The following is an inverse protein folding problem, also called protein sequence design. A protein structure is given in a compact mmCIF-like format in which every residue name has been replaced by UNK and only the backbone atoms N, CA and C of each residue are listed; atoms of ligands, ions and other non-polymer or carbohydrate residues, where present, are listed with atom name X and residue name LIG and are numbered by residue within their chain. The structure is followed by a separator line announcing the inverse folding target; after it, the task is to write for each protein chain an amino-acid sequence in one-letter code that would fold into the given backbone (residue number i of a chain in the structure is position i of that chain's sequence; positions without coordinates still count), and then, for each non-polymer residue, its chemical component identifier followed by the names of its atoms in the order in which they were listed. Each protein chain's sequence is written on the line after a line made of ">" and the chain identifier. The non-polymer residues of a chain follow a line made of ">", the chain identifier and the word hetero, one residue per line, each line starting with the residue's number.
data_IF_776697308505
#
_entry.id   IF_776697308505
#
_cell.length_a   1.000
_cell.length_b   1.000
_cell.length_c   1.000
_cell.angle_alpha   90.00
_cell.angle_beta   90.00
_cell.angle_gamma   90.00
#
_symmetry.space_group_name_H-M   'P 1'
#
loop_
_entity.id
_entity.type
_entity.pdbx_description
1 polymer ?
#
# COMPACT_ATOMS: atom_id res chain seq x y z
N UNK A 1 21.08 12.71 -13.07
CA UNK A 1 20.07 12.91 -12.48
C UNK A 1 19.35 11.81 -12.12
N UNK A 2 17.93 12.08 -10.88
CA UNK A 2 17.85 11.10 -10.06
C UNK A 2 16.98 9.79 -10.74
N UNK A 3 16.55 10.46 -11.84
CA UNK A 3 15.76 9.59 -12.94
C UNK A 3 16.68 8.84 -13.93
N UNK A 4 17.74 9.06 -14.43
CA UNK A 4 18.93 8.85 -15.41
C UNK A 4 19.53 7.59 -14.14
N UNK A 5 19.82 7.12 -12.96
CA UNK A 5 20.67 6.70 -12.21
C UNK A 5 19.50 5.59 -11.64
N UNK A 6 18.04 6.15 -11.55
CA UNK A 6 17.19 4.57 -11.47
C UNK A 6 16.74 4.19 -12.80
N UNK A 7 17.13 4.55 -13.83
CA UNK A 7 16.97 4.04 -15.23
C UNK A 7 18.21 3.11 -15.38
N UNK A 8 19.52 3.43 -14.84
CA UNK A 8 20.73 2.37 -15.25
C UNK A 8 21.13 1.34 -14.26
N UNK A 9 20.26 1.90 -12.98
CA UNK A 9 20.19 1.02 -11.63
C UNK A 9 19.35 -0.74 -12.26
N UNK A 10 18.26 0.35 -13.09
CA UNK A 10 17.36 -1.06 -12.97
C UNK A 10 17.52 -1.90 -14.37
N UNK A 11 18.34 -1.73 -15.14
CA UNK A 11 18.95 -1.63 -16.72
C UNK A 11 20.36 -3.23 -16.16
N UNK A 12 20.82 -2.74 -14.97
CA UNK A 12 22.01 -3.05 -15.10
C UNK A 12 21.62 -4.27 -13.51
N UNK A 13 20.73 -4.52 -13.27
CA UNK A 13 20.35 -5.49 -11.75
C UNK A 13 19.13 -6.72 -12.68
N UNK A 14 18.82 -6.73 -13.41
CA UNK A 14 17.42 -7.84 -14.50
C UNK A 14 17.92 -7.87 -15.76
N UNK A 15 19.22 -8.56 -16.36
CA UNK A 15 18.76 -9.25 -17.61
C UNK A 15 17.65 -9.55 -17.93
N UNK A 16 16.25 -10.05 -17.43
CA UNK A 16 14.91 -10.29 -17.46
C UNK A 16 13.89 -9.39 -17.45
N UNK A 17 14.05 -8.20 -16.41
CA UNK A 17 13.33 -7.66 -16.14
C UNK A 17 12.64 -6.35 -17.08
N UNK A 18 11.43 -6.30 -17.50
CA UNK A 18 10.49 -5.68 -18.56
C UNK A 18 11.62 -4.11 -17.97
N UNK A 19 11.88 -3.90 -19.49
CA UNK A 19 12.83 -3.00 -19.96
C UNK A 19 11.60 -1.54 -19.82
N UNK A 20 11.49 -0.83 -18.23
CA UNK A 20 10.23 0.15 -18.17
C UNK A 20 10.63 1.50 -19.00
N UNK A 21 11.67 1.90 -18.93
CA UNK A 21 12.70 2.97 -20.00
C UNK A 21 13.47 2.53 -20.33
N UNK A 22 13.79 3.26 -21.47
CA UNK A 22 15.19 3.41 -22.93
C UNK A 22 15.54 4.80 -22.19
N UNK A 23 17.40 4.68 -22.27
CA UNK A 23 18.34 5.63 -22.01
C UNK A 23 18.51 5.92 -23.53
N UNK A 24 18.25 7.25 -24.19
CA UNK A 24 19.64 7.34 -25.31
C UNK A 24 20.11 8.48 -25.66
N UNK A 25 20.66 8.71 -26.14
CA UNK A 25 22.00 10.08 -26.33
C UNK A 25 21.54 10.30 -27.41
N UNK A 26 20.96 12.08 -28.20
CA UNK A 26 20.81 12.30 -28.72
C UNK A 26 21.54 13.74 -29.41
N UNK A 27 22.59 14.05 -30.45
CA UNK A 27 23.09 15.28 -30.18
C UNK A 27 22.10 16.63 -30.77
N UNK A 28 22.57 17.30 -29.34
CA UNK A 28 22.49 18.27 -29.43
C UNK A 28 21.13 18.81 -28.36
N UNK A 29 20.49 17.69 -27.95
CA UNK A 29 19.36 17.62 -27.08
C UNK A 29 19.81 17.01 -25.24
N UNK A 30 20.88 16.30 -25.64
CA UNK A 30 21.43 15.10 -24.28
C UNK A 30 20.66 13.91 -24.33
N UNK A 31 20.43 13.58 -22.97
CA UNK A 31 19.78 12.21 -22.62
C UNK A 31 18.27 12.47 -22.33
N UNK A 32 17.70 11.42 -23.59
CA UNK A 32 16.42 10.91 -24.22
C UNK A 32 15.91 9.53 -22.82
N UNK A 33 14.96 9.98 -22.05
CA UNK A 33 14.61 8.74 -21.02
C UNK A 33 12.84 8.53 -22.07
N UNK A 34 12.70 7.34 -22.84
CA UNK A 34 11.80 6.61 -23.85
C UNK A 34 11.20 6.06 -23.03
N UNK A 35 9.83 6.20 -22.72
CA UNK A 35 8.76 4.97 -22.14
C UNK A 35 9.08 4.08 -23.31
N UNK A 36 8.72 2.44 -22.34
CA UNK A 36 8.84 1.53 -23.80
C UNK A 36 7.62 1.11 -22.96
N UNK A 37 7.22 -0.52 -23.19
CA UNK A 37 5.55 -0.57 -23.57
C UNK A 37 5.39 -1.29 -21.69
N UNK A 38 5.20 0.15 -21.54
CA UNK A 38 4.70 -0.06 -19.90
C UNK A 38 3.56 1.20 -19.37
N UNK A 39 3.23 1.09 -18.74
CA UNK A 39 1.56 1.82 -18.02
C UNK A 39 1.69 2.08 -16.89
N UNK A 40 1.68 2.86 -16.05
CA UNK A 40 1.73 2.74 -14.66
C UNK A 40 2.11 4.10 -13.90
N UNK A 41 3.18 3.78 -12.71
CA UNK A 41 3.49 5.08 -11.93
C UNK A 41 4.76 4.84 -11.48
N UNK A 42 5.81 5.48 -11.47
CA UNK A 42 6.97 5.13 -11.31
C UNK A 42 7.57 6.32 -10.15
N UNK A 43 7.48 5.53 -9.07
CA UNK A 43 7.57 6.68 -7.61
C UNK A 43 9.26 6.81 -7.53
N UNK A 44 10.09 7.72 -7.35
CA UNK A 44 11.26 7.72 -6.88
C UNK A 44 11.47 8.24 -5.29
N UNK A 45 13.23 8.04 -4.95
CA UNK A 45 13.21 7.62 -3.40
C UNK A 45 13.40 9.55 -2.89
N UNK A 46 13.22 10.24 -3.77
CA UNK A 46 13.26 11.79 -3.63
C UNK A 46 12.15 12.32 -3.51
N UNK A 47 10.76 11.49 -3.81
CA UNK A 47 9.45 11.77 -3.55
C UNK A 47 8.94 12.45 -5.04
N UNK A 48 9.38 12.42 -6.21
CA UNK A 48 9.08 12.50 -7.66
C UNK A 48 8.80 11.39 -7.93
N UNK A 49 7.22 11.22 -8.83
CA UNK A 49 6.61 10.35 -9.46
C UNK A 49 6.29 11.13 -10.80
N UNK A 50 6.47 10.11 -11.46
CA UNK A 50 6.36 9.88 -13.09
C UNK A 50 4.85 8.99 -13.27
N UNK A 51 4.18 9.38 -13.94
CA UNK A 51 2.80 8.64 -14.50
C UNK A 51 3.33 8.21 -16.01
N UNK A 52 2.59 7.36 -16.56
CA UNK A 52 3.12 6.28 -18.21
C UNK A 52 1.72 6.53 -18.40
N UNK A 53 1.10 6.79 -19.35
CA UNK A 53 -0.19 6.69 -19.72
C UNK A 53 0.06 6.02 -20.96
N UNK A 54 -1.14 4.93 -21.13
CA UNK A 54 -1.43 4.66 -22.02
C UNK A 54 -0.99 5.22 -23.76
N UNK A 55 -0.90 4.72 -24.70
CA UNK A 55 -0.38 5.66 -26.03
C UNK A 55 -1.45 5.69 -26.93
N UNK A 56 -2.69 6.48 -26.56
CA UNK A 56 -3.81 6.42 -27.03
C UNK A 56 -3.87 7.96 -27.29
N UNK A 57 -3.79 8.13 -28.27
CA UNK A 57 -3.98 10.04 -29.12
C UNK A 57 -4.38 9.76 -29.92
N UNK A 58 -5.65 11.22 -29.71
CA UNK A 58 -6.38 11.83 -30.81
C UNK A 58 -5.16 13.38 -31.41
N UNK A 59 -5.12 12.74 -32.44
CA UNK A 59 -4.28 14.22 -33.44
C UNK A 59 -4.51 15.44 -33.24
N UNK A 60 -5.66 15.89 -32.35
CA UNK A 60 -6.08 17.37 -32.27
C UNK A 60 -6.84 18.33 -31.35
N UNK A 61 -5.85 17.02 -30.50
CA UNK A 61 -6.03 18.16 -28.94
C UNK A 61 -5.29 18.52 -28.20
N UNK A 62 -5.51 19.22 -27.04
CA UNK A 62 -4.14 20.30 -26.87
C UNK A 62 -3.99 19.14 -25.46
N UNK A 63 -2.44 18.61 -25.00
CA UNK A 63 -2.07 18.10 -24.49
C UNK A 63 -2.48 17.99 -22.88
N UNK A 64 -2.56 18.98 -22.47
CA UNK A 64 -3.21 19.13 -21.12
C UNK A 64 -4.94 17.98 -20.76
N UNK A 65 -5.66 19.12 -21.79
CA UNK A 65 -7.37 17.65 -21.99
C UNK A 65 -6.80 16.28 -22.73
N UNK A 66 -5.87 16.16 -23.19
CA UNK A 66 -5.91 14.69 -23.70
C UNK A 66 -5.57 13.91 -22.27
N UNK A 67 -4.35 14.62 -21.64
CA UNK A 67 -3.96 13.75 -20.50
C UNK A 67 -4.95 13.12 -19.47
N UNK A 68 -6.12 14.37 -19.04
CA UNK A 68 -7.03 14.13 -18.52
C UNK A 68 -8.34 13.09 -19.01
N UNK A 69 -8.38 13.02 -20.08
CA UNK A 69 -9.28 11.81 -20.75
C UNK A 69 -8.36 10.62 -20.86
N UNK A 70 -7.17 10.27 -21.30
CA UNK A 70 -6.61 9.14 -20.98
C UNK A 70 -6.45 8.87 -19.66
N UNK A 71 -6.04 9.63 -18.91
CA UNK A 71 -6.00 8.89 -17.56
C UNK A 71 -7.71 8.30 -17.10
N UNK A 72 -8.47 9.17 -17.12
CA UNK A 72 -10.00 8.65 -16.98
C UNK A 72 -10.19 7.20 -17.83
N UNK A 73 -9.88 6.99 -18.83
CA UNK A 73 -9.83 5.66 -19.75
C UNK A 73 -9.02 5.32 -19.27
N UNK A 74 -7.64 4.86 -18.63
CA UNK A 74 -7.53 4.05 -17.76
C UNK A 74 -8.14 3.61 -16.83
N UNK A 75 -7.99 4.65 -15.70
CA UNK A 75 -9.45 4.04 -14.42
C UNK A 75 -10.74 3.77 -14.99
N UNK A 76 -11.30 3.87 -15.79
CA UNK A 76 -12.34 2.89 -16.34
C UNK A 76 -12.27 1.60 -16.72
N UNK A 77 -10.65 1.87 -17.86
CA UNK A 77 -10.61 0.01 -17.87
C UNK A 77 -10.04 -0.97 -17.01
N UNK A 78 -9.55 0.33 -15.86
CA UNK A 78 -9.41 -0.86 -14.71
C UNK A 78 -10.25 -1.11 -13.75
N UNK A 79 -11.56 -0.57 -14.01
CA UNK A 79 -12.87 -1.07 -13.26
C UNK A 79 -13.53 -2.12 -14.32
N UNK A 80 -13.12 -2.47 -15.22
CA UNK A 80 -13.59 -3.45 -15.92
C UNK A 80 -12.73 -4.49 -15.41
N UNK A 81 -11.93 -4.69 -14.81
CA UNK A 81 -11.11 -5.76 -14.51
C UNK A 81 -11.86 -6.63 -13.34
N UNK A 82 -12.02 -8.10 -13.48
CA UNK A 82 -13.16 -9.15 -12.57
C UNK A 82 -11.68 -9.18 -11.50
N UNK A 83 -12.54 -9.37 -10.50
CA UNK A 83 -12.32 -8.97 -8.94
C UNK A 83 -11.08 -8.13 -8.99
N UNK A 84 -11.56 -7.10 -9.10
CA UNK A 84 -10.59 -5.48 -8.37
C UNK A 84 -11.23 -4.75 -7.73
N UNK A 85 -10.89 -4.35 -6.74
CA UNK A 85 -11.31 -3.15 -5.91
C UNK A 85 -11.65 -1.74 -6.22
N UNK A 86 -11.41 -1.92 -7.65
CA UNK A 86 -11.74 -0.76 -8.69
C UNK A 86 -13.29 -0.71 -9.04
N UNK A 87 -14.00 -1.43 -8.77
CA UNK A 87 -15.58 -1.44 -9.02
C UNK A 87 -15.92 -0.50 -7.50
N UNK A 88 -15.28 -0.65 -6.55
CA UNK A 88 -16.29 0.40 -5.35
C UNK A 88 -15.51 1.94 -6.04
N UNK A 89 -14.30 2.54 -6.37
CA UNK A 89 -14.81 3.68 -6.78
C UNK A 89 -15.84 4.44 -7.28
N UNK A 90 -16.52 4.82 -6.52
CA UNK A 90 -17.64 5.95 -6.88
C UNK A 90 -17.10 7.04 -7.37
N UNK A 91 -16.89 7.57 -8.59
CA UNK A 91 -16.86 8.39 -9.12
C UNK A 91 -17.25 9.62 -9.23
N UNK A 92 -18.30 9.94 -7.94
CA UNK A 92 -18.74 10.89 -7.53
C UNK A 92 -17.97 11.64 -6.18
N UNK A 93 -17.23 11.14 -5.89
CA UNK A 93 -15.83 11.68 -5.03
C UNK A 93 -14.79 12.00 -4.82
N UNK A 94 -14.26 11.59 -5.88
CA UNK A 94 -12.84 11.58 -6.58
C UNK A 94 -12.52 12.01 -7.54
N UNK A 95 -12.08 13.85 -7.36
CA UNK A 95 -12.13 14.49 -8.73
C UNK A 95 -10.74 13.99 -8.91
N UNK A 96 -10.90 13.10 -9.56
CA UNK A 96 -9.82 12.35 -10.68
C UNK A 96 -8.61 12.97 -11.73
N UNK A 97 -9.57 13.92 -11.73
CA UNK A 97 -8.89 14.96 -13.32
C UNK A 97 -7.99 15.43 -12.30
N UNK A 98 -7.73 15.89 -11.04
CA UNK A 98 -6.90 16.87 -10.62
C UNK A 98 -6.08 15.68 -9.57
N UNK A 99 -6.22 14.44 -9.64
CA UNK A 99 -5.32 13.78 -9.15
C UNK A 99 -4.57 12.69 -9.60
N UNK A 100 -3.25 12.87 -8.97
CA UNK A 100 -2.12 11.54 -9.48
C UNK A 100 -3.05 10.53 -9.42
N UNK A 101 -2.41 9.66 -10.58
CA UNK A 101 -2.92 7.75 -10.88
C UNK A 101 -2.54 7.26 -9.59
N UNK A 102 -1.81 7.93 -9.09
CA UNK A 102 -0.96 7.18 -7.91
C UNK A 102 -1.93 7.24 -6.43
N UNK A 103 -1.91 8.34 -6.44
CA UNK A 103 -3.33 9.07 -5.06
C UNK A 103 -4.50 8.23 -5.66
N UNK A 104 -4.86 8.27 -6.65
CA UNK A 104 -6.31 7.21 -7.19
C UNK A 104 -6.14 5.51 -6.00
N UNK A 105 -4.70 4.94 -6.76
CA UNK A 105 -4.88 4.04 -6.33
C UNK A 105 -4.33 3.84 -4.48
N UNK A 106 -3.80 4.77 -4.15
CA UNK A 106 -3.63 4.95 -2.60
C UNK A 106 -5.60 5.18 -1.81
N UNK A 107 -6.45 5.71 -2.51
CA UNK A 107 -7.56 6.39 -2.35
C UNK A 107 -8.23 4.75 -2.27
N UNK A 108 -8.13 3.70 -3.07
CA UNK A 108 -8.85 2.69 -3.04
C UNK A 108 -8.18 1.87 -2.44
N UNK A 109 -7.14 2.01 -2.17
CA UNK A 109 -6.20 0.89 -0.78
C UNK A 109 -7.07 1.23 0.59
N UNK A 110 -7.18 2.61 0.81
CA UNK A 110 -7.91 3.60 2.10
C UNK A 110 -9.27 2.45 1.97
N UNK A 111 -9.83 3.04 1.06
CA UNK A 111 -11.51 2.64 0.70
C UNK A 111 -11.57 0.47 1.16
N UNK A 112 -10.55 0.13 0.50
CA UNK A 112 -10.35 -1.47 1.07
C UNK A 112 -10.16 -1.54 2.18
N UNK A 113 -9.69 -0.80 3.18
CA UNK A 113 -9.25 -1.15 4.49
C UNK A 113 -10.21 -0.93 5.52
N UNK A 114 -11.19 0.12 5.00
CA UNK A 114 -11.89 0.68 5.32
C UNK A 114 -13.40 -0.19 5.74
N UNK A 115 -13.55 -0.93 4.30
CA UNK A 115 -14.41 -1.81 4.18
C UNK A 115 -13.75 -3.19 5.51
N UNK A 116 -12.68 -3.51 5.29
CA UNK A 116 -12.14 -4.27 6.23
C UNK A 116 -12.58 -4.01 8.15
N UNK A 117 -12.01 -2.82 7.85
CA UNK A 117 -12.18 -2.50 10.02
C UNK A 117 -13.84 -2.34 10.10
N UNK A 118 -14.42 -1.86 8.77
CA UNK A 118 -15.94 -1.56 9.20
C UNK A 118 -16.52 -3.43 9.51
N UNK A 119 -15.92 -4.50 8.60
CA UNK A 119 -16.33 -5.96 8.99
C UNK A 119 -15.80 -6.59 10.10
N UNK A 120 -14.49 -6.03 10.97
CA UNK A 120 -14.15 -6.38 11.91
C UNK A 120 -12.55 -6.77 11.53
N UNK A 121 -11.61 -7.14 12.12
CA UNK A 121 -9.94 -6.97 11.76
C UNK A 121 -10.16 -8.67 12.24
N UNK A 122 -9.48 -9.35 11.24
CA UNK A 122 -9.28 -10.99 11.38
C UNK A 122 -8.47 -11.05 12.80
N UNK A 123 -8.94 -12.02 13.78
CA UNK A 123 -8.57 -12.45 14.86
C UNK A 123 -8.20 -13.62 15.34
N UNK A 124 -6.99 -13.70 15.88
CA UNK A 124 -7.06 -15.49 16.08
C UNK A 124 -7.33 -15.49 17.69
N UNK A 125 -7.14 -16.63 18.12
CA UNK A 125 -6.85 -17.46 19.55
C UNK A 125 -5.04 -17.61 19.53
N UNK A 126 -4.59 -16.56 20.58
CA UNK A 126 -2.66 -17.20 20.98
C UNK A 126 -3.29 -17.81 22.41
N UNK A 127 -2.50 -18.91 22.68
CA UNK A 127 -2.33 -19.33 23.88
C UNK A 127 -1.08 -18.68 24.67
N UNK A 128 -1.37 -18.27 25.71
CA UNK A 128 -0.76 -17.17 26.39
C UNK A 128 -0.37 -17.52 27.84
N UNK A 129 1.30 -17.96 28.21
CA UNK A 129 1.10 -18.74 29.19
C UNK A 129 1.98 -17.76 29.36
N UNK A 130 1.72 -17.16 31.18
CA UNK A 130 1.99 -15.86 31.73
C UNK A 130 2.01 -16.52 33.12
N UNK A 131 2.82 -15.62 34.16
CA UNK A 131 2.97 -15.59 35.59
C UNK A 131 2.00 -14.11 36.11
N UNK A 132 0.88 -14.58 36.61
CA UNK A 132 -0.49 -13.52 36.50
C UNK A 132 -0.70 -13.47 38.19
N UNK A 133 -1.40 -12.37 38.78
CA UNK A 133 -1.78 -11.93 40.02
C UNK A 133 -3.03 -12.52 39.98
N UNK A 134 -3.85 -13.03 39.02
CA UNK A 134 -5.27 -13.26 39.20
C UNK A 134 -5.20 -14.28 38.04
N UNK A 135 -6.26 -15.14 38.82
CA UNK A 135 -6.14 -16.52 38.07
C UNK A 135 -7.00 -16.91 37.14
N UNK A 136 -6.76 -16.82 36.02
CA UNK A 136 -7.27 -17.23 34.72
C UNK A 136 -7.06 -18.68 34.02
N UNK A 137 -8.29 -19.20 32.91
CA UNK A 137 -7.76 -20.17 32.14
C UNK A 137 -7.23 -21.61 33.01
N UNK A 138 -5.97 -22.12 32.84
CA UNK A 138 -5.71 -23.55 33.27
C UNK A 138 -4.61 -23.00 33.91
N UNK A 139 -4.36 -23.97 35.25
CA UNK A 139 -3.46 -23.67 35.78
C UNK A 139 -2.27 -24.44 35.24
N UNK A 140 -0.83 -24.11 35.06
CA UNK A 140 0.18 -24.18 34.90
C UNK A 140 0.74 -25.25 36.23
N UNK A 141 0.54 -26.66 36.81
CA UNK A 141 1.28 -26.74 37.86
C UNK A 141 2.67 -27.00 37.97
N UNK A 142 3.51 -27.58 37.16
CA UNK A 142 4.92 -27.66 37.14
C UNK A 142 5.47 -26.44 36.96
N UNK A 143 5.04 -25.32 36.51
CA UNK A 143 5.47 -23.97 36.07
C UNK A 143 5.41 -23.08 37.48
N UNK A 144 3.91 -23.95 38.33
CA UNK A 144 3.76 -22.82 39.26
C UNK A 144 4.90 -22.88 40.60
N UNK A 145 4.96 -24.68 40.82
CA UNK A 145 5.89 -24.94 41.22
C UNK A 145 7.38 -24.62 41.45
N UNK A 146 7.93 -24.52 40.39
CA UNK A 146 9.08 -23.73 39.56
C UNK A 146 9.18 -22.36 39.90
N UNK A 147 8.19 -21.76 39.45
CA UNK A 147 8.28 -20.24 39.53
C UNK A 147 7.66 -19.69 40.71
N UNK A 148 6.98 -20.06 41.24
CA UNK A 148 5.99 -19.49 41.62
C UNK A 148 5.73 -20.62 43.76
N UNK A 149 7.02 -20.88 43.94
CA UNK A 149 6.82 -21.54 45.36
C UNK A 149 7.09 -21.09 46.22
N UNK A 150 7.75 -19.98 46.04
CA UNK A 150 7.83 -18.59 47.48
C UNK A 150 6.89 -17.42 46.93
N UNK A 151 6.15 -17.36 46.15
CA UNK A 151 5.44 -16.01 45.45
C UNK A 151 3.54 -16.76 45.03
N UNK A 152 3.30 -17.30 46.11
CA UNK A 152 1.70 -17.52 46.43
C UNK A 152 1.01 -16.68 46.09
N UNK A 153 1.03 -15.97 45.94
CA UNK A 153 0.20 -14.65 45.14
C UNK A 153 0.01 -14.62 43.84
N UNK A 154 0.69 -15.32 43.40
CA UNK A 154 0.83 -15.69 41.95
C UNK A 154 0.50 -16.66 40.82
N UNK A 155 0.07 -16.77 40.04
CA UNK A 155 -0.57 -18.32 39.47
C UNK A 155 0.21 -18.15 37.67
N UNK A 156 0.64 -19.32 37.82
CA UNK A 156 1.16 -19.35 36.20
C UNK A 156 -0.27 -19.75 35.83
N UNK A 157 -0.36 -19.75 34.79
CA UNK A 157 -1.59 -19.44 34.05
C UNK A 157 -1.58 -19.99 32.46
N UNK A 158 -2.40 -20.34 31.57
CA UNK A 158 -2.53 -20.94 30.11
C UNK A 158 -3.86 -20.50 29.93
N UNK A 159 -3.97 -19.52 29.34
CA UNK A 159 -5.56 -19.59 28.62
C UNK A 159 -4.80 -18.83 27.68
N UNK A 160 -6.22 -18.69 26.31
CA UNK A 160 -6.68 -18.60 25.26
C UNK A 160 -6.64 -16.77 25.62
N UNK A 161 -6.47 -16.37 24.47
CA UNK A 161 -6.68 -14.68 24.16
C UNK A 161 -6.76 -14.50 22.81
N UNK A 162 -8.13 -13.65 22.84
CA UNK A 162 -8.44 -13.44 21.07
C UNK A 162 -7.95 -12.25 20.80
N UNK A 163 -7.39 -11.71 20.05
CA UNK A 163 -6.51 -10.75 19.66
C UNK A 163 -6.36 -10.30 18.24
N UNK A 164 -6.30 -8.97 17.69
CA UNK A 164 -5.96 -8.64 16.63
C UNK A 164 -4.69 -9.03 16.08
N UNK A 165 -3.83 -9.59 16.71
CA UNK A 165 -2.35 -9.28 16.02
C UNK A 165 -1.60 -9.74 15.30
N UNK A 166 -2.36 -10.25 14.43
CA UNK A 166 -1.69 -11.08 13.25
C UNK A 166 -1.52 -10.44 12.39
N UNK A 167 -0.18 -11.06 11.41
CA UNK A 167 0.49 -10.80 10.04
C UNK A 167 -0.56 -10.02 9.21
N UNK A 168 -1.28 -10.84 8.46
CA UNK A 168 -2.41 -9.36 7.67
C UNK A 168 -2.76 -8.12 8.13
N UNK A 169 -2.96 -7.86 9.52
CA UNK A 169 -3.63 -7.17 10.07
C UNK A 169 -2.04 -5.96 10.03
N UNK A 170 -0.85 -6.76 10.83
CA UNK A 170 0.45 -5.92 10.22
C UNK A 170 0.48 -5.38 9.61
N UNK A 171 0.74 -6.29 8.39
CA UNK A 171 1.19 -5.55 7.04
C UNK A 171 0.02 -4.35 6.24
N UNK A 172 -1.16 -4.46 6.70
CA UNK A 172 -2.13 -3.12 6.39
C UNK A 172 -1.54 -2.41 7.05
N UNK A 173 -1.23 -2.51 8.47
CA UNK A 173 -0.92 -1.36 9.39
C UNK A 173 0.18 -0.95 8.71
N UNK A 174 1.65 -1.56 8.36
CA UNK A 174 2.89 -0.81 8.09
C UNK A 174 2.57 -0.31 6.27
N UNK A 175 2.07 -1.03 5.48
CA UNK A 175 0.89 -0.40 3.93
C UNK A 175 0.73 1.21 4.39
N UNK A 176 -0.30 1.65 5.28
CA UNK A 176 -0.80 2.65 5.77
C UNK A 176 0.17 3.47 6.16
N UNK A 177 0.86 3.35 6.92
CA UNK A 177 2.61 4.12 7.16
C UNK A 177 2.78 4.44 6.03
N UNK A 178 3.31 3.47 5.47
CA UNK A 178 4.08 3.92 3.97
C UNK A 178 3.38 4.32 3.59
N UNK A 179 2.12 4.38 3.03
CA UNK A 179 1.45 5.50 2.15
C UNK A 179 1.10 6.49 2.54
N UNK A 180 0.92 6.77 3.79
CA UNK A 180 0.69 8.37 4.86
C UNK A 180 2.19 9.17 4.28
N UNK A 181 3.35 8.34 4.42
CA UNK A 181 4.43 9.50 3.78
C UNK A 181 4.19 9.58 2.62
N UNK A 182 4.02 8.64 1.23
CA UNK A 182 3.97 8.72 -0.24
C UNK A 182 3.29 9.66 -0.53
N UNK A 183 2.44 9.72 0.10
CA UNK A 183 0.89 10.73 -0.42
C UNK A 183 0.87 12.41 -0.02
N UNK A 184 0.79 12.93 -1.16
CA UNK A 184 0.53 14.11 -1.39
C UNK A 184 -0.94 14.88 -0.97
N UNK A 185 -1.99 13.89 -1.29
CA UNK A 185 -3.52 14.34 -1.02
C UNK A 185 -3.45 14.26 0.19
N UNK A 186 -4.05 15.21 1.09
CA UNK A 186 -4.65 15.80 2.52
C UNK A 186 -5.98 14.55 2.63
N UNK A 187 -6.70 14.87 2.01
CA UNK A 187 -8.09 13.88 2.34
C UNK A 187 -7.07 12.52 2.37
N UNK A 188 -6.14 11.98 1.29
CA UNK A 188 -6.27 10.47 1.66
C UNK A 188 -5.16 10.16 3.47
N UNK A 189 -4.40 11.09 3.59
CA UNK A 189 -3.50 11.79 4.47
C UNK A 189 -4.50 11.49 6.08
N UNK A 190 -5.36 12.44 6.03
CA UNK A 190 -6.24 12.26 6.63
C UNK A 190 -7.42 10.53 7.14
N UNK A 191 -7.75 10.55 5.71
CA UNK A 191 -8.19 9.24 6.60
C UNK A 191 -7.48 8.15 6.53
N UNK A 192 -6.18 7.88 6.07
CA UNK A 192 -5.20 7.53 6.74
C UNK A 192 -4.61 6.89 8.39
N UNK A 193 -4.89 8.22 8.88
CA UNK A 193 -4.61 9.16 10.36
C UNK A 193 -5.46 8.47 10.73
N UNK A 194 -6.84 8.37 10.54
CA UNK A 194 -8.07 7.69 11.09
C UNK A 194 -8.24 6.56 11.46
N UNK A 195 -7.75 5.65 10.29
CA UNK A 195 -7.15 4.27 10.11
C UNK A 195 -6.26 3.34 10.90
N UNK A 196 -5.33 4.64 11.14
CA UNK A 196 -4.42 3.96 12.26
C UNK A 196 -4.78 3.96 14.03
N UNK A 197 -5.30 5.17 14.28
CA UNK A 197 -5.74 5.60 15.10
C UNK A 197 -6.84 4.59 15.94
#
# INVERSE_FOLDING_TARGET
>A
DALEQFVLSNNSKNADALELMGLSARKGVGHIITAKNYVGVVSMKDGTTIEIYPKIYSETAEEDKENVRVKKLLVDMLRTLRNSPFKSLQTTNVNIERMSVFEVFIRMYIDEVFFIVKRGLKCNHETIQSNENVFKGKLRVSDQIRYNYAHKERSYVEYDEFNVNRVENKLIKATLQYLYRCSVSMKNKNDIKTLLN
#
